data_IF_781234209521
#
_entry.id   IF_781234209521
#
_cell.length_a   1.000
_cell.length_b   1.000
_cell.length_c   1.000
_cell.angle_alpha   90.00
_cell.angle_beta   90.00
_cell.angle_gamma   90.00
#
_symmetry.space_group_name_H-M   'P 1'
#
loop_
_entity.id
_entity.type
_entity.pdbx_description
1 polymer ?
#
# COMPACT_ATOMS: atom_id res chain seq x y z
N UNK A 1 -15.86 -47.22 54.11
CA UNK A 1 -16.02 -45.98 54.18
C UNK A 1 -15.02 -45.00 53.33
N UNK A 2 -16.19 -44.60 52.58
CA UNK A 2 -15.96 -42.68 51.92
C UNK A 2 -14.98 -42.19 51.87
N UNK A 3 -13.91 -42.24 50.36
CA UNK A 3 -14.61 -41.18 49.29
C UNK A 3 -13.56 -39.82 50.15
N UNK A 4 -12.74 -38.98 49.44
CA UNK A 4 -12.17 -38.28 48.70
C UNK A 4 -11.22 -37.97 47.92
N UNK A 5 -10.80 -38.34 46.73
CA UNK A 5 -10.78 -37.64 45.36
C UNK A 5 -10.30 -35.71 45.93
N UNK A 6 -9.01 -35.68 45.26
CA UNK A 6 -8.76 -34.35 44.51
C UNK A 6 -7.73 -34.27 43.78
N UNK A 7 -8.14 -34.04 42.16
CA UNK A 7 -7.37 -34.32 40.85
C UNK A 7 -7.18 -32.19 41.25
N UNK A 8 -5.49 -32.23 40.71
CA UNK A 8 -5.63 -30.38 40.60
C UNK A 8 -4.60 -30.56 39.84
N UNK A 9 -3.38 -31.06 39.04
CA UNK A 9 -3.62 -29.92 37.50
C UNK A 9 -2.32 -28.72 38.41
N UNK A 10 -1.37 -28.89 37.87
CA UNK A 10 -0.57 -27.78 37.33
C UNK A 10 -0.02 -28.09 35.93
N UNK A 11 -0.88 -28.30 34.82
CA UNK A 11 -0.33 -28.09 33.47
C UNK A 11 0.43 -26.86 33.30
N UNK A 12 1.29 -26.29 32.85
CA UNK A 12 1.82 -25.37 32.38
C UNK A 12 1.72 -25.33 30.82
N UNK A 13 0.32 -25.03 30.64
CA UNK A 13 0.01 -24.37 29.69
C UNK A 13 1.18 -23.51 28.83
N UNK A 14 1.49 -23.35 27.54
CA UNK A 14 2.28 -22.74 26.72
C UNK A 14 0.81 -21.63 26.32
N UNK A 15 0.94 -20.69 26.88
CA UNK A 15 0.68 -19.59 26.56
C UNK A 15 1.39 -18.66 25.58
N UNK A 16 2.03 -19.41 24.57
CA UNK A 16 2.23 -18.18 23.72
C UNK A 16 1.05 -17.42 23.22
N UNK A 17 1.01 -16.00 24.21
CA UNK A 17 -0.06 -15.05 23.70
C UNK A 17 0.52 -14.69 22.24
N UNK A 18 -0.47 -14.98 21.05
CA UNK A 18 -0.46 -14.11 20.15
C UNK A 18 -0.65 -12.78 20.18
N UNK A 19 0.42 -11.50 20.26
CA UNK A 19 0.12 -10.17 20.51
C UNK A 19 -0.91 -9.95 19.13
N UNK A 20 -1.96 -9.08 19.44
CA UNK A 20 -2.61 -8.60 18.46
C UNK A 20 -1.91 -7.55 17.27
N UNK A 21 -0.61 -7.62 17.58
CA UNK A 21 -0.08 -6.35 16.69
C UNK A 21 1.55 -6.84 15.92
N UNK A 22 1.15 -8.14 15.58
CA UNK A 22 2.23 -8.47 14.34
C UNK A 22 2.64 -7.10 13.22
N UNK A 23 2.80 -5.76 13.57
CA UNK A 23 3.15 -4.94 12.32
C UNK A 23 3.34 -5.78 10.88
N UNK A 24 3.08 -5.71 10.24
CA UNK A 24 3.60 -6.45 8.62
C UNK A 24 4.80 -5.92 8.58
N UNK A 25 5.86 -7.23 8.09
CA UNK A 25 7.41 -6.63 8.07
C UNK A 25 7.40 -6.15 6.51
N UNK A 26 7.46 -5.03 5.93
CA UNK A 26 7.71 -4.64 4.58
C UNK A 26 8.97 -4.46 3.96
N UNK A 27 9.82 -4.62 4.86
CA UNK A 27 11.37 -4.11 4.75
C UNK A 27 12.05 -4.46 3.45
N UNK A 28 12.14 -5.95 2.94
CA UNK A 28 12.48 -6.68 1.73
C UNK A 28 11.50 -5.98 0.28
N UNK A 29 10.49 -5.08 0.73
CA UNK A 29 9.51 -4.27 -0.47
C UNK A 29 10.10 -2.92 -0.19
N UNK A 30 10.41 -2.58 1.05
CA UNK A 30 11.03 -1.50 0.94
C UNK A 30 12.26 -0.87 0.79
N UNK A 31 12.86 -2.04 0.82
CA UNK A 31 14.27 -2.12 0.55
C UNK A 31 14.39 -1.57 -1.13
N UNK A 32 13.75 -2.48 -1.76
CA UNK A 32 13.62 -2.84 -3.02
C UNK A 32 13.73 -1.34 -4.08
N UNK A 33 12.40 -0.65 -3.55
CA UNK A 33 11.56 0.33 -3.97
C UNK A 33 13.10 1.78 -3.36
N UNK A 34 13.50 1.65 -2.20
CA UNK A 34 14.37 2.83 -2.18
C UNK A 34 15.34 2.54 -2.63
N UNK A 35 16.02 1.16 -3.28
CA UNK A 35 17.09 1.04 -4.01
C UNK A 35 16.76 1.81 -5.43
N UNK A 36 15.31 1.62 -6.01
CA UNK A 36 14.70 1.99 -7.26
C UNK A 36 14.64 3.45 -7.58
N UNK A 37 14.53 3.77 -6.95
CA UNK A 37 13.85 5.31 -6.73
C UNK A 37 14.72 6.19 -5.87
N UNK A 38 16.10 5.95 -5.43
CA UNK A 38 16.86 6.36 -4.71
C UNK A 38 16.59 7.59 -3.71
N UNK A 39 15.15 7.25 -2.66
CA UNK A 39 14.50 7.47 -2.03
C UNK A 39 13.94 6.72 -0.50
N UNK A 40 14.12 6.86 0.06
CA UNK A 40 14.09 6.19 1.32
C UNK A 40 12.23 5.96 1.47
N UNK A 41 11.99 4.89 1.21
CA UNK A 41 10.28 4.72 0.63
C UNK A 41 9.96 3.68 1.99
N UNK A 42 9.01 4.53 2.77
CA UNK A 42 8.56 3.57 4.07
C UNK A 42 6.96 2.78 3.18
N UNK A 43 6.37 1.44 3.75
CA UNK A 43 5.00 1.44 3.35
C UNK A 43 4.30 1.84 4.48
N UNK A 44 3.21 2.61 4.38
CA UNK A 44 1.85 2.98 5.12
C UNK A 44 1.07 2.29 4.54
N UNK A 45 0.10 1.70 5.67
CA UNK A 45 -1.11 1.05 5.87
C UNK A 45 -2.34 2.21 5.88
N UNK A 46 -3.53 1.68 5.22
CA UNK A 46 -4.32 2.54 5.17
C UNK A 46 -4.80 2.07 6.61
N UNK A 47 -5.79 2.89 7.59
CA UNK A 47 -6.45 2.36 8.55
C UNK A 47 -7.16 1.48 8.02
N UNK A 48 -7.35 -0.16 9.06
CA UNK A 48 -8.05 -1.21 8.55
C UNK A 48 -7.95 -2.45 7.12
N UNK A 49 -6.71 -1.36 6.38
CA UNK A 49 -6.07 -1.97 5.27
C UNK A 49 -5.25 -2.57 5.55
N UNK A 50 -4.81 -3.61 4.68
CA UNK A 50 -3.50 -4.15 4.45
C UNK A 50 -2.54 -4.48 3.06
N UNK A 51 -1.20 -4.06 2.72
CA UNK A 51 -0.68 -4.48 1.51
C UNK A 51 -1.52 -6.08 0.97
N UNK A 52 -1.68 -5.57 0.22
CA UNK A 52 -2.69 -6.90 -1.04
C UNK A 52 -1.00 -7.46 -2.61
N UNK A 53 -0.68 -6.48 -2.39
CA UNK A 53 0.63 -6.22 -3.67
C UNK A 53 1.43 -5.42 -3.40
N UNK A 54 2.86 -5.19 -4.18
CA UNK A 54 3.16 -4.60 -4.73
C UNK A 54 3.94 -5.13 -6.05
N UNK A 55 3.50 -4.25 -7.11
CA UNK A 55 4.23 -4.37 -8.24
C UNK A 55 5.33 -3.21 -8.45
N UNK A 56 6.30 -3.79 -9.41
CA UNK A 56 7.54 -3.25 -9.70
C UNK A 56 7.62 -3.66 -11.43
N UNK A 57 7.71 -1.74 -11.94
CA UNK A 57 7.45 -2.08 -13.63
C UNK A 57 8.71 -1.85 -14.45
N UNK A 58 9.23 -2.22 -15.19
CA UNK A 58 10.62 -1.34 -15.56
C UNK A 58 11.46 -2.77 -15.40
N UNK A 59 11.20 -3.73 -15.11
CA UNK A 59 12.36 -4.54 -14.90
C UNK A 59 13.65 -5.02 -15.86
N UNK A 60 14.93 -3.94 -15.28
CA UNK A 60 16.11 -4.58 -16.04
C UNK A 60 15.94 -3.43 -17.39
N UNK A 61 15.28 -2.50 -17.49
CA UNK A 61 15.66 -1.65 -19.05
C UNK A 61 15.55 -0.29 -17.70
N UNK A 62 16.57 0.33 -17.35
CA UNK A 62 16.64 1.52 -16.72
C UNK A 62 17.00 2.76 -17.87
N UNK A 63 15.77 3.08 -17.85
CA UNK A 63 15.14 3.85 -18.36
C UNK A 63 15.11 4.99 -17.07
N UNK A 64 15.94 6.12 -17.09
CA UNK A 64 15.33 7.05 -15.88
C UNK A 64 14.34 7.92 -16.44
N UNK A 65 12.85 7.78 -15.46
CA UNK A 65 11.67 8.04 -15.68
C UNK A 65 10.71 7.07 -16.44
N UNK A 66 11.00 6.18 -16.40
CA UNK A 66 10.05 4.94 -16.89
C UNK A 66 9.73 4.23 -15.25
N UNK A 67 10.88 4.28 -14.24
CA UNK A 67 10.41 3.57 -13.10
C UNK A 67 9.13 3.72 -12.69
N UNK A 68 7.97 3.01 -12.11
CA UNK A 68 7.16 2.95 -11.27
C UNK A 68 6.46 1.79 -10.48
N UNK A 69 6.32 2.11 -9.66
CA UNK A 69 5.40 0.83 -8.38
C UNK A 69 4.20 1.07 -8.03
N UNK A 70 3.67 0.46 -8.11
CA UNK A 70 2.24 -0.02 -8.01
C UNK A 70 1.97 -0.40 -6.68
N UNK A 71 1.61 0.03 -5.32
CA UNK A 71 1.06 -0.57 -4.20
C UNK A 71 -0.24 -0.72 -3.82
N UNK A 72 -1.52 -1.83 -3.93
CA UNK A 72 -2.36 -2.01 -3.17
C UNK A 72 -2.81 -2.42 -1.80
N UNK A 73 -3.67 -1.69 -1.49
CA UNK A 73 -4.12 -2.37 0.05
C UNK A 73 -5.72 -2.86 -0.21
N UNK A 74 -6.25 -3.88 0.73
CA UNK A 74 -7.39 -4.25 0.77
C UNK A 74 -7.91 -4.98 1.92
N UNK A 75 -8.76 -4.56 2.40
CA UNK A 75 -9.42 -5.24 3.82
C UNK A 75 -9.31 -6.61 3.83
N UNK A 76 -8.40 -7.16 4.68
CA UNK A 76 -8.64 -8.93 4.61
C UNK A 76 -9.47 -9.66 6.09
N UNK A 77 -10.75 -10.15 5.70
CA UNK A 77 -11.29 -10.57 6.68
C UNK A 77 -10.23 -12.23 7.54
N UNK A 78 -9.66 -12.61 6.45
CA UNK A 78 -9.07 -14.54 7.55
C UNK A 78 -7.80 -14.20 6.53
N UNK A 79 -7.04 -15.38 7.12
CA UNK A 79 -5.20 -15.09 6.24
C UNK A 79 -5.29 -14.96 4.84
N UNK A 80 -4.19 -14.18 4.59
CA UNK A 80 -3.54 -13.70 3.23
C UNK A 80 -3.37 -14.98 2.19
N UNK A 81 -4.59 -15.22 1.16
CA UNK A 81 -4.16 -16.50 0.57
C UNK A 81 -3.61 -15.87 -0.88
N UNK A 82 -2.42 -16.66 -1.72
CA UNK A 82 -2.03 -15.78 -2.70
C UNK A 82 -3.44 -15.92 -3.98
N UNK A 83 -3.71 -15.02 -4.71
CA UNK A 83 -4.60 -15.21 -5.51
C UNK A 83 -4.15 -15.51 -6.56
N UNK A 84 -2.81 -16.13 -7.13
CA UNK A 84 -2.47 -16.41 -8.72
C UNK A 84 -1.46 -17.37 -8.61
N UNK A 85 -1.75 -18.14 -9.58
CA UNK A 85 -0.79 -19.45 -9.47
C UNK A 85 0.69 -18.67 -9.78
N UNK A 86 1.86 -19.74 -9.80
CA UNK A 86 3.06 -19.20 -9.95
C UNK A 86 3.24 -19.21 -11.80
N UNK A 87 2.91 -19.66 -12.21
CA UNK A 87 2.09 -19.94 -13.80
C UNK A 87 1.86 -18.38 -14.22
N UNK A 88 0.85 -18.06 -13.78
CA UNK A 88 -0.04 -16.63 -13.90
C UNK A 88 0.92 -15.46 -13.58
N UNK A 89 1.49 -15.69 -12.00
CA UNK A 89 2.43 -14.32 -11.85
C UNK A 89 3.21 -14.36 -13.13
N UNK A 90 3.62 -14.83 -13.29
CA UNK A 90 5.22 -15.21 -14.52
C UNK A 90 4.67 -14.47 -15.83
N UNK A 91 3.83 -15.16 -15.60
CA UNK A 91 3.21 -14.72 -17.55
C UNK A 91 2.70 -13.13 -17.10
N UNK A 92 2.04 -12.32 -16.58
CA UNK A 92 1.97 -11.45 -16.08
C UNK A 92 3.20 -10.61 -15.69
N UNK A 93 3.80 -10.85 -15.02
CA UNK A 93 5.34 -10.32 -15.14
C UNK A 93 6.34 -9.69 -16.69
N UNK A 94 6.13 -11.17 -17.17
CA UNK A 94 6.69 -10.98 -18.63
C UNK A 94 5.70 -9.89 -19.53
N UNK A 95 4.40 -10.19 -19.33
CA UNK A 95 3.55 -9.25 -20.61
C UNK A 95 3.77 -8.07 -19.92
N UNK A 96 3.91 -7.17 -18.65
CA UNK A 96 3.22 -6.21 -18.38
C UNK A 96 4.81 -5.75 -17.93
N UNK A 97 6.10 -6.68 -17.79
CA UNK A 97 7.44 -5.64 -17.80
C UNK A 97 7.78 -5.95 -16.52
N UNK A 98 6.96 -6.36 -15.52
CA UNK A 98 7.10 -5.60 -13.90
C UNK A 98 7.16 -7.23 -13.28
N UNK A 99 7.47 -7.25 -11.83
CA UNK A 99 7.76 -7.87 -11.15
C UNK A 99 7.09 -7.55 -9.48
N UNK A 100 6.02 -8.72 -9.08
CA UNK A 100 5.51 -8.80 -7.92
C UNK A 100 7.11 -8.92 -6.87
N UNK A 101 6.86 -7.48 -5.51
CA UNK A 101 8.16 -7.95 -5.42
C UNK A 101 7.36 -8.13 -3.47
N UNK A 102 5.64 -7.97 -3.55
CA UNK A 102 5.52 -8.48 -2.86
C UNK A 102 3.87 -8.97 -3.02
N UNK A 103 3.39 -9.72 -2.44
CA UNK A 103 1.88 -10.83 -2.79
C UNK A 103 2.03 -11.37 -3.95
N UNK A 104 0.96 -11.44 -5.25
CA UNK A 104 -0.20 -11.38 -4.68
C UNK A 104 -1.35 -11.66 -3.71
N UNK A 105 -1.93 -10.95 -3.25
CA UNK A 105 -2.83 -11.10 -1.83
C UNK A 105 -4.29 -11.10 -2.28
N UNK A 106 -4.63 -10.44 -2.64
CA UNK A 106 -5.85 -9.93 -3.67
C UNK A 106 -5.77 -9.24 -5.44
N UNK A 107 -6.86 -9.38 -5.80
CA UNK A 107 -6.71 -8.84 -7.13
C UNK A 107 -7.66 -7.66 -7.03
N UNK A 108 -8.41 -7.16 -6.30
CA UNK A 108 -9.53 -6.10 -6.11
C UNK A 108 -8.70 -4.95 -4.58
N UNK A 109 -7.83 -3.59 -5.13
CA UNK A 109 -7.44 -3.30 -4.17
C UNK A 109 -8.25 -1.90 -3.71
N UNK A 110 -8.53 -1.66 -2.91
CA UNK A 110 -9.20 -0.03 -2.28
C UNK A 110 -8.31 1.07 -2.39
N UNK A 111 -7.31 0.86 -2.13
CA UNK A 111 -6.16 2.10 -1.88
C UNK A 111 -5.22 1.76 -3.33
N UNK A 112 -4.94 2.13 -4.05
CA UNK A 112 -3.68 1.89 -5.21
C UNK A 112 -2.65 3.05 -5.06
N UNK A 113 -1.48 3.26 -4.45
CA UNK A 113 -0.65 4.51 -4.54
C UNK A 113 0.50 3.70 -5.69
N UNK A 114 0.76 4.95 -6.66
CA UNK A 114 1.91 4.59 -7.79
C UNK A 114 2.74 5.51 -6.91
N UNK A 115 3.91 4.88 -7.52
CA UNK A 115 5.37 5.89 -6.88
C UNK A 115 5.45 5.54 -8.13
N UNK A 116 6.38 6.77 -8.87
CA UNK A 116 7.42 7.55 -9.85
C UNK A 116 8.09 8.38 -9.98
N UNK A 117 9.24 8.51 -10.62
CA UNK A 117 9.45 10.10 -10.72
C UNK A 117 8.83 11.00 -11.77
N UNK A 118 8.60 11.99 -11.63
CA UNK A 118 8.22 13.36 -11.74
C UNK A 118 7.60 13.49 -13.45
N UNK A 119 6.78 13.12 -13.70
CA UNK A 119 6.06 13.32 -15.25
C UNK A 119 5.74 14.45 -14.78
N UNK A 120 5.48 15.24 -15.33
CA UNK A 120 5.35 16.96 -15.52
C UNK A 120 4.14 16.68 -16.68
N UNK A 121 3.85 16.03 -17.16
CA UNK A 121 2.39 15.74 -18.04
C UNK A 121 1.35 15.74 -17.31
N UNK A 122 1.21 15.49 -16.04
CA UNK A 122 -0.15 14.80 -15.08
C UNK A 122 -0.87 15.40 -14.40
N UNK A 123 0.15 17.09 -14.03
CA UNK A 123 -0.78 18.71 -13.39
C UNK A 123 -1.19 19.10 -15.01
N UNK A 124 -1.08 18.99 -16.01
CA UNK A 124 -0.49 19.68 -17.24
C UNK A 124 -2.04 19.53 -18.42
N UNK A 125 -2.58 18.60 -18.03
CA UNK A 125 -4.41 18.34 -18.74
C UNK A 125 -5.44 19.73 -18.57
N UNK A 126 -5.31 19.95 -19.21
CA UNK A 126 -6.61 21.08 -19.32
C UNK A 126 -7.86 20.94 -19.33
N UNK A 127 -7.82 19.92 -19.15
CA UNK A 127 -9.72 19.21 -18.83
C UNK A 127 -9.36 18.73 -17.27
N UNK A 128 -8.84 18.64 -16.78
CA UNK A 128 -8.90 17.88 -15.32
C UNK A 128 -8.43 19.13 -14.37
N UNK A 129 -9.87 19.86 -13.30
CA UNK A 129 -9.59 20.20 -12.65
C UNK A 129 -9.21 19.72 -11.37
N UNK A 130 -7.82 20.49 -10.84
CA UNK A 130 -7.48 19.70 -9.91
C UNK A 130 -7.59 21.12 -8.61
N UNK A 131 -7.89 20.83 -7.25
CA UNK A 131 -8.08 20.73 -6.23
C UNK A 131 -6.66 20.96 -5.19
N UNK A 132 -6.20 21.63 -4.38
CA UNK A 132 -5.24 21.69 -3.37
C UNK A 132 -5.49 21.75 -2.10
N UNK A 133 -4.84 21.39 -1.50
CA UNK A 133 -5.09 21.72 -0.27
C UNK A 133 -3.29 20.90 0.75
N UNK A 134 -3.15 21.80 1.89
CA UNK A 134 -2.02 21.69 2.13
C UNK A 134 -2.09 20.83 3.49
N UNK A 135 -1.26 19.60 3.48
CA UNK A 135 -1.35 18.77 4.65
C UNK A 135 0.12 18.80 5.24
N UNK A 136 0.51 18.64 6.55
CA UNK A 136 1.27 18.79 7.33
C UNK A 136 2.88 19.91 6.25
N UNK A 137 2.56 21.00 5.58
CA UNK A 137 3.26 21.63 4.76
C UNK A 137 3.66 21.31 3.45
N UNK A 138 3.00 20.34 3.02
CA UNK A 138 3.24 19.68 1.89
C UNK A 138 1.98 19.96 0.48
N UNK A 139 2.06 20.06 -0.07
CA UNK A 139 1.10 20.65 -1.34
C UNK A 139 0.52 19.12 -1.73
N UNK A 140 -0.98 19.14 -1.72
CA UNK A 140 -1.42 17.65 -2.21
C UNK A 140 -2.44 18.01 -3.40
N UNK A 141 -2.21 17.94 -5.05
CA UNK A 141 -3.51 18.31 -5.28
C UNK A 141 -3.99 16.91 -5.51
N UNK A 142 -5.32 17.25 -5.40
CA UNK A 142 -6.75 16.06 -5.61
C UNK A 142 -7.98 16.65 -6.25
N UNK A 143 -8.64 15.86 -6.95
CA UNK A 143 -9.48 15.55 -7.29
C UNK A 143 -10.92 14.50 -7.38
N UNK A 144 -12.46 14.40 -6.75
CA UNK A 144 -13.03 13.57 -6.98
C UNK A 144 -14.16 13.73 -7.86
N UNK A 145 -13.95 12.36 -8.61
CA UNK A 145 -14.04 11.88 -9.84
C UNK A 145 -16.14 11.54 -9.69
N UNK A 146 -16.71 11.70 -10.45
CA UNK A 146 -18.15 11.43 -10.56
C UNK A 146 -18.51 10.13 -9.74
N UNK A 147 -17.64 9.06 -10.33
CA UNK A 147 -17.55 7.64 -9.95
C UNK A 147 -17.49 7.38 -8.22
N UNK A 148 -16.96 8.12 -7.77
CA UNK A 148 -16.68 7.79 -6.43
C UNK A 148 -15.13 7.83 -6.36
N UNK A 149 -14.72 7.83 -7.19
CA UNK A 149 -12.92 7.77 -7.20
C UNK A 149 -12.40 8.79 -6.64
N UNK A 150 -11.48 9.15 -5.43
CA UNK A 150 -10.38 9.87 -5.11
C UNK A 150 -9.02 9.78 -5.65
N UNK A 151 -8.62 11.26 -6.56
CA UNK A 151 -7.67 10.75 -7.32
C UNK A 151 -6.88 11.94 -6.26
N UNK A 152 -5.27 11.52 -5.98
CA UNK A 152 -4.80 12.78 -5.21
C UNK A 152 -3.09 12.69 -5.63
N UNK A 153 -2.30 13.39 -5.65
CA UNK A 153 -0.76 13.43 -6.08
C UNK A 153 0.26 14.19 -5.17
N UNK A 154 1.00 14.12 -4.58
CA UNK A 154 1.95 14.71 -4.52
C UNK A 154 3.38 14.47 -4.47
N UNK A 155 4.25 14.94 -3.98
CA UNK A 155 5.47 14.89 -4.45
C UNK A 155 6.90 15.07 -3.09
N UNK A 156 7.48 14.10 -3.28
CA UNK A 156 9.06 14.37 -2.55
C UNK A 156 10.22 14.45 -3.27
N UNK A 157 10.82 15.72 -3.13
CA UNK A 157 11.98 15.88 -4.37
C UNK A 157 11.26 15.98 -5.30
N UNK A 158 11.99 14.50 -6.63
CA UNK A 158 11.78 14.00 -7.95
C UNK A 158 10.83 13.13 -7.76
N UNK A 159 10.41 12.38 -6.61
CA UNK A 159 9.53 11.38 -6.61
C UNK A 159 7.74 11.67 -6.31
N UNK A 160 7.18 11.34 -7.24
CA UNK A 160 5.84 11.30 -7.12
C UNK A 160 4.91 10.49 -6.75
N UNK A 161 4.11 10.79 -5.70
CA UNK A 161 3.14 9.73 -4.96
C UNK A 161 1.65 10.25 -5.51
N UNK A 162 1.09 9.42 -6.63
CA UNK A 162 -0.09 9.30 -6.93
C UNK A 162 -1.17 8.36 -6.26
N UNK A 163 -1.60 8.30 -5.41
CA UNK A 163 -2.81 7.98 -5.29
C UNK A 163 -4.60 7.86 -5.33
N UNK A 164 -4.99 6.60 -5.81
CA UNK A 164 -6.18 5.94 -6.06
C UNK A 164 -7.34 5.47 -5.56
N UNK A 165 -8.12 6.00 -4.56
CA UNK A 165 -8.99 5.60 -3.71
C UNK A 165 -10.51 5.20 -3.99
N UNK A 166 -10.72 4.24 -3.90
CA UNK A 166 -12.21 3.97 -4.10
C UNK A 166 -13.48 4.30 -3.30
N UNK A 167 -13.73 5.28 -3.80
CA UNK A 167 -14.71 5.65 -1.44
C UNK A 167 -16.00 5.23 -1.84
N UNK A 168 -16.62 4.89 -0.65
CA UNK A 168 -17.92 4.13 -0.46
C UNK A 168 -18.33 4.84 0.87
N UNK A 169 -19.64 4.45 1.10
CA UNK A 169 -20.07 4.60 2.56
C UNK A 169 -19.12 4.47 3.85
N UNK A 170 -18.17 3.69 3.83
CA UNK A 170 -17.16 3.10 4.84
C UNK A 170 -16.22 4.06 4.75
N UNK A 171 -15.24 4.29 3.50
CA UNK A 171 -14.22 5.00 2.87
C UNK A 171 -14.48 6.06 2.61
N UNK A 172 -13.87 7.14 3.46
CA UNK A 172 -14.50 8.51 2.87
C UNK A 172 -13.64 9.54 2.35
N UNK A 173 -13.69 10.63 1.73
CA UNK A 173 -12.52 11.49 1.79
C UNK A 173 -11.77 11.87 2.55
N UNK A 174 -12.55 12.17 4.07
CA UNK A 174 -11.30 12.45 5.36
C UNK A 174 -10.09 11.27 4.94
N UNK A 175 -11.03 10.04 5.06
CA UNK A 175 -10.03 8.92 5.41
C UNK A 175 -8.72 8.83 4.45
N UNK A 176 -9.40 9.01 3.03
CA UNK A 176 -8.16 9.18 1.84
C UNK A 176 -7.12 10.34 2.72
N UNK A 177 -7.58 11.78 3.12
CA UNK A 177 -6.53 13.16 3.66
C UNK A 177 -5.57 12.24 4.41
N UNK A 178 -6.56 11.72 5.76
CA UNK A 178 -5.44 11.19 6.77
C UNK A 178 -4.42 9.68 6.34
N UNK A 179 -5.11 9.07 5.40
CA UNK A 179 -3.93 8.25 5.03
C UNK A 179 -2.89 9.03 3.89
N UNK A 180 -3.23 9.99 4.16
CA UNK A 180 -2.14 10.63 2.50
C UNK A 180 -1.10 11.78 3.90
N UNK A 181 -1.63 12.19 5.23
CA UNK A 181 -0.98 12.80 5.68
C UNK A 181 0.09 11.93 6.52
N UNK A 182 -0.62 10.50 6.76
CA UNK A 182 0.39 9.45 7.27
C UNK A 182 1.43 9.56 6.69
N UNK A 183 1.19 9.12 5.02
CA UNK A 183 2.04 8.76 4.33
C UNK A 183 3.56 10.04 4.01
N UNK A 184 3.26 11.33 4.43
CA UNK A 184 3.68 13.03 4.28
C UNK A 184 4.48 12.63 5.41
N UNK A 185 3.80 12.11 6.69
CA UNK A 185 4.42 12.53 7.82
C UNK A 185 5.96 11.40 7.87
N UNK A 186 5.83 10.02 6.92
CA UNK A 186 6.50 9.09 7.24
C UNK A 186 7.88 9.64 6.11
N UNK A 187 7.44 10.29 4.88
CA UNK A 187 8.51 10.90 3.54
C UNK A 187 8.93 12.09 3.61
N UNK A 188 8.29 12.88 5.22
CA UNK A 188 8.61 14.47 4.73
C UNK A 188 9.62 14.52 5.53
N UNK A 189 10.24 13.69 6.33
CA UNK A 189 10.94 14.32 7.41
C UNK A 189 13.35 13.85 6.77
#
# INVERSE_FOLDING_TARGET
>A
MKVISFVGILLLSLLLACSPNDEEDYTDAEEKLSEAFDFDIHIVDPEGHSLSYVKHYNKGNYVENEQKATLGYSVFEEEKEVSKTEEQIKSEEDSLNMEYIYGPYSESAEYQITISFEDSEFLTDPNLEYESEEIDEQTVHYMEKDSGEFSAVTFFDEVMFEFEISLDNDLTQQDAFDYIGNVITEHGN
#
